data_IF_759147553250
#
_entry.id   IF_759147553250
#
_cell.length_a   1.000
_cell.length_b   1.000
_cell.length_c   1.000
_cell.angle_alpha   90.00
_cell.angle_beta   90.00
_cell.angle_gamma   90.00
#
_symmetry.space_group_name_H-M   'P 1'
#
loop_
_entity.id
_entity.type
_entity.pdbx_description
1 polymer ?
#
# COMPACT_ATOMS: atom_id res chain seq x y z
N UNK A 1 -13.88 -25.12 15.62
CA UNK A 1 -14.45 -23.72 15.39
C UNK A 1 -14.45 -23.05 14.90
N UNK A 2 -14.92 -22.64 13.25
CA UNK A 2 -14.26 -21.83 12.78
C UNK A 2 -15.42 -20.97 13.20
N UNK A 3 -15.23 -19.24 12.42
CA UNK A 3 -16.11 -18.29 13.20
C UNK A 3 -15.61 -16.97 11.28
N UNK A 4 -16.14 -16.58 11.37
CA UNK A 4 -15.92 -15.24 10.19
C UNK A 4 -15.93 -14.33 11.33
N UNK A 5 -14.90 -13.56 10.74
CA UNK A 5 -14.34 -11.81 11.64
C UNK A 5 -14.00 -11.20 10.25
N UNK A 6 -13.84 -10.07 10.55
CA UNK A 6 -13.65 -8.46 9.55
C UNK A 6 -12.41 -8.41 9.98
N UNK A 7 -11.54 -7.76 9.31
CA UNK A 7 -10.05 -7.48 8.97
C UNK A 7 -10.15 -6.53 8.23
N UNK A 8 -8.81 -6.17 8.39
CA UNK A 8 -8.28 -4.62 7.68
C UNK A 8 -7.31 -5.01 6.70
N UNK A 9 -7.18 -4.58 5.34
CA UNK A 9 -6.14 -4.82 4.31
C UNK A 9 -5.93 -3.32 3.83
N UNK A 10 -4.70 -3.13 3.43
CA UNK A 10 -4.21 -1.88 2.78
C UNK A 10 -4.09 -2.53 0.87
N UNK A 11 -5.10 -1.56 0.63
CA UNK A 11 -5.06 -1.67 -1.22
C UNK A 11 -4.29 -0.59 -1.68
N UNK A 12 -3.84 -0.35 -2.73
CA UNK A 12 -2.97 0.63 -3.76
C UNK A 12 -4.32 1.12 -3.92
N UNK A 13 -4.67 2.24 -4.18
CA UNK A 13 -5.80 3.41 -4.69
C UNK A 13 -5.43 3.05 -6.14
N UNK A 14 -3.54 3.04 -6.41
CA UNK A 14 -3.76 2.81 -8.15
C UNK A 14 -3.56 1.70 -8.60
N UNK A 15 -3.20 0.73 -8.36
CA UNK A 15 -3.27 -0.60 -9.33
C UNK A 15 -4.23 -1.24 -8.49
N UNK A 16 -4.52 -1.53 -7.10
CA UNK A 16 -5.72 -2.53 -6.94
C UNK A 16 -4.79 -3.85 -6.02
N UNK A 17 -3.51 -3.70 -6.16
CA UNK A 17 -2.78 -4.37 -5.40
C UNK A 17 -3.16 -4.78 -3.66
N UNK A 18 -2.78 -5.74 -3.16
CA UNK A 18 -3.22 -5.27 -1.68
C UNK A 18 -1.60 -5.68 -0.99
N UNK A 19 -1.41 -4.78 0.13
CA UNK A 19 -0.17 -5.10 0.79
C UNK A 19 -0.09 -6.47 1.47
N UNK A 20 0.84 -6.93 1.61
CA UNK A 20 1.53 -8.10 1.85
C UNK A 20 0.71 -10.01 1.53
N UNK A 21 0.18 -9.37 0.30
CA UNK A 21 -0.34 -11.09 -0.51
C UNK A 21 0.42 -12.13 -0.83
N UNK A 22 1.62 -11.31 -1.22
CA UNK A 22 2.63 -11.97 -1.59
C UNK A 22 3.97 -12.46 -0.73
N UNK A 23 3.44 -11.97 0.15
CA UNK A 23 4.25 -12.29 1.72
C UNK A 23 2.96 -13.25 2.53
N UNK A 24 2.11 -13.55 1.71
CA UNK A 24 0.98 -14.60 2.49
C UNK A 24 0.38 -13.83 4.14
N UNK A 25 0.59 -12.26 3.95
CA UNK A 25 -0.34 -11.85 4.80
C UNK A 25 -1.17 -11.02 4.40
N UNK A 26 -2.83 -11.18 4.14
CA UNK A 26 -4.00 -10.60 3.35
C UNK A 26 -4.54 -9.45 4.42
N UNK A 27 -4.34 -9.53 5.62
CA UNK A 27 -4.97 -8.31 6.52
C UNK A 27 -4.80 -8.49 7.74
N UNK A 28 -4.74 -7.32 8.86
CA UNK A 28 -4.35 -7.18 10.23
C UNK A 28 -5.86 -7.13 11.14
N UNK A 29 -5.76 -7.21 12.29
CA UNK A 29 -7.12 -7.43 13.08
C UNK A 29 -7.72 -5.83 13.60
N UNK A 30 -6.65 -4.79 12.88
CA UNK A 30 -6.71 -3.24 13.44
C UNK A 30 -6.15 -2.18 12.51
N UNK A 31 -6.87 -1.23 11.97
CA UNK A 31 -6.50 -0.15 11.35
C UNK A 31 -5.19 0.01 11.49
N UNK A 32 -4.64 0.32 12.62
CA UNK A 32 -3.08 0.89 12.96
C UNK A 32 -1.88 0.22 12.76
N UNK A 33 -2.33 -1.10 13.12
CA UNK A 33 -1.18 -2.05 12.50
C UNK A 33 -1.40 -2.04 11.28
N UNK A 34 -2.66 -2.05 10.38
CA UNK A 34 -2.29 -2.02 9.02
C UNK A 34 -1.13 -1.10 8.64
N UNK A 35 -1.81 0.07 8.56
CA UNK A 35 -1.24 1.52 8.20
C UNK A 35 0.22 1.24 8.83
N UNK A 36 0.61 0.58 9.88
CA UNK A 36 1.99 0.68 10.43
C UNK A 36 2.98 -0.12 9.45
N UNK A 37 2.76 -1.42 9.50
CA UNK A 37 3.24 -2.32 8.31
C UNK A 37 3.31 -2.07 7.01
N UNK A 38 2.22 -1.13 6.56
CA UNK A 38 2.30 -0.77 4.93
C UNK A 38 3.93 0.13 5.25
N UNK A 39 3.51 1.57 5.74
CA UNK A 39 4.24 2.37 5.48
C UNK A 39 5.62 1.84 6.13
N UNK A 40 5.78 0.95 7.08
CA UNK A 40 7.60 0.21 7.60
C UNK A 40 8.02 -0.46 6.31
N UNK A 41 7.28 -0.83 5.50
CA UNK A 41 7.30 -1.42 3.91
C UNK A 41 7.38 -0.88 2.62
N UNK A 42 7.49 0.82 2.45
CA UNK A 42 7.33 1.62 1.87
C UNK A 42 6.39 1.83 0.94
N UNK A 43 4.84 1.78 1.79
CA UNK A 43 4.11 2.05 1.15
C UNK A 43 3.89 3.07 1.26
N UNK A 44 2.94 4.03 0.95
CA UNK A 44 2.89 5.65 0.99
C UNK A 44 1.40 5.69 1.63
N UNK A 45 1.20 6.69 2.61
CA UNK A 45 -0.11 6.77 3.17
C UNK A 45 -0.17 8.44 2.50
N UNK A 46 -1.01 8.95 1.20
CA UNK A 46 -1.21 10.38 1.08
C UNK A 46 -2.29 10.72 1.22
N UNK A 47 -3.22 11.87 2.10
CA UNK A 47 -4.13 12.08 2.72
C UNK A 47 -4.78 10.39 2.99
N UNK A 48 -6.04 9.77 2.64
CA UNK A 48 -6.57 8.72 3.15
C UNK A 48 -6.47 7.91 2.20
N UNK A 49 -5.35 7.96 1.13
CA UNK A 49 -5.17 6.52 -0.18
C UNK A 49 -3.84 6.58 0.51
N UNK A 50 -3.26 5.15 -0.35
CA UNK A 50 -2.36 4.20 -0.06
C UNK A 50 -2.06 3.57 -1.40
N UNK A 51 -0.38 3.72 -1.57
CA UNK A 51 0.10 3.76 -3.13
C UNK A 51 1.03 2.78 -2.67
N UNK A 52 1.37 1.81 -3.23
CA UNK A 52 2.12 0.57 -3.39
C UNK A 52 3.60 1.55 -4.27
N UNK A 53 4.75 1.01 -4.12
CA UNK A 53 6.07 1.51 -4.18
C UNK A 53 6.43 1.27 -5.81
N UNK A 54 5.56 0.26 -6.34
CA UNK A 54 5.15 0.25 -7.99
C UNK A 54 4.41 1.28 -8.56
N UNK A 55 4.07 2.53 -7.76
CA UNK A 55 2.73 3.21 -8.08
C UNK A 55 3.30 4.43 -7.54
N UNK A 56 4.15 4.87 -6.51
CA UNK A 56 4.27 6.09 -6.64
C UNK A 56 5.94 5.86 -5.75
N UNK A 57 6.59 6.90 -6.18
CA UNK A 57 7.72 6.77 -5.44
C UNK A 57 8.26 8.76 -5.12
N UNK A 58 8.97 8.79 -4.30
CA UNK A 58 9.46 10.17 -3.33
C UNK A 58 10.51 10.62 -4.25
N UNK A 59 10.29 11.92 -4.77
CA UNK A 59 10.98 12.81 -5.86
C UNK A 59 11.80 13.69 -4.96
N UNK A 60 13.11 13.01 -4.68
CA UNK A 60 14.40 14.29 -4.38
C UNK A 60 13.71 15.34 -4.81
N UNK A 61 13.89 15.86 -6.24
CA UNK A 61 13.77 17.18 -6.77
C UNK A 61 12.58 18.16 -6.42
N UNK A 62 11.55 17.49 -5.97
CA UNK A 62 10.11 18.22 -5.70
C UNK A 62 10.30 17.90 -3.95
N UNK A 63 10.74 16.96 -3.02
CA UNK A 63 10.85 16.72 -1.94
C UNK A 63 9.49 16.24 -1.42
N UNK A 64 8.91 15.38 -2.31
CA UNK A 64 7.58 14.66 -2.22
C UNK A 64 7.31 13.48 -2.83
N UNK A 65 6.18 12.89 -2.53
CA UNK A 65 5.81 11.45 -3.39
C UNK A 65 4.84 11.79 -4.36
N UNK A 66 5.32 11.15 -5.74
CA UNK A 66 4.83 11.51 -7.03
C UNK A 66 4.30 10.09 -7.37
N UNK A 67 3.46 10.16 -8.74
CA UNK A 67 3.19 8.84 -9.18
C UNK A 67 4.27 8.37 -10.21
N UNK A 68 4.65 7.06 -10.33
CA UNK A 68 5.19 6.66 -11.11
C UNK A 68 4.74 7.09 -12.16
N UNK A 69 5.81 7.28 -13.11
CA UNK A 69 5.56 7.15 -15.08
C UNK A 69 5.06 5.55 -15.25
N UNK A 70 3.94 5.46 -15.85
CA UNK A 70 3.89 3.98 -16.13
C UNK A 70 4.91 4.26 -17.82
N UNK A 71 5.57 3.04 -17.75
CA UNK A 71 6.75 2.84 -18.75
C UNK A 71 5.75 2.89 -19.81
N UNK A 72 5.77 4.02 -20.54
CA UNK A 72 6.19 4.55 -22.16
C UNK A 72 6.55 2.94 -22.41
N UNK A 73 5.80 2.17 -23.47
CA UNK A 73 6.59 0.97 -24.66
C UNK A 73 7.78 1.67 -24.96
N UNK A 74 8.66 1.44 -24.84
CA UNK A 74 10.52 1.52 -25.40
C UNK A 74 10.61 0.07 -26.24
#
# INVERSE_FOLDING_TARGET
>A
MIKEVTMYSVVCDRCGKTYGVDDGIDCWVDICTAREQATESEWVEIGDKHYCPDCYEFSDELEEYVPKKKGGDL
#
